data_IF_811444496217
#
_entry.id   IF_811444496217
#
_cell.length_a   1.000
_cell.length_b   1.000
_cell.length_c   1.000
_cell.angle_alpha   90.00
_cell.angle_beta   90.00
_cell.angle_gamma   90.00
#
_symmetry.space_group_name_H-M   'P 1'
#
loop_
_entity.id
_entity.type
_entity.pdbx_description
1 polymer ?
#
# COMPACT_ATOMS: atom_id res chain seq x y z
N UNK A 1 2.03 -1.43 -13.52
CA UNK A 1 1.60 -2.73 -12.61
C UNK A 1 0.89 -2.36 -11.22
N UNK A 2 1.07 -0.96 -11.07
CA UNK A 2 0.01 -0.27 -9.85
C UNK A 2 -1.34 -0.36 -10.31
N UNK A 3 -1.79 -0.23 -11.48
CA UNK A 3 -3.34 -0.17 -11.82
C UNK A 3 -3.98 -1.52 -11.83
N UNK A 4 -3.30 -2.60 -12.01
CA UNK A 4 -3.40 -4.09 -12.10
C UNK A 4 -3.92 -4.68 -10.55
N UNK A 5 -3.43 -3.71 -9.33
CA UNK A 5 -4.01 -4.12 -8.05
C UNK A 5 -5.65 -3.77 -7.95
N UNK A 6 -6.05 -2.78 -8.55
CA UNK A 6 -7.37 -2.01 -8.38
C UNK A 6 -8.23 -2.23 -9.49
N UNK A 7 -8.01 -3.50 -10.38
CA UNK A 7 -8.76 -3.96 -11.34
C UNK A 7 -9.32 -5.58 -11.59
N UNK A 8 -10.34 -6.20 -11.41
CA UNK A 8 -10.77 -7.68 -11.07
C UNK A 8 -9.84 -8.40 -12.36
N UNK A 9 -9.85 -10.00 -12.21
CA UNK A 9 -9.44 -10.71 -13.09
C UNK A 9 -9.60 -10.36 -14.51
N UNK A 10 -10.89 -10.28 -15.25
CA UNK A 10 -11.25 -9.74 -16.21
C UNK A 10 -10.70 -8.63 -16.46
N UNK A 11 -10.04 -7.90 -15.70
CA UNK A 11 -9.25 -6.12 -16.38
C UNK A 11 -10.40 -5.51 -16.45
N UNK A 12 -11.38 -5.88 -16.80
CA UNK A 12 -12.87 -5.02 -17.45
C UNK A 12 -13.51 -3.69 -16.53
N UNK A 13 -13.03 -3.39 -15.31
CA UNK A 13 -13.54 -3.03 -14.66
C UNK A 13 -12.98 -1.92 -14.30
N UNK A 14 -11.62 -1.53 -14.85
CA UNK A 14 -10.73 -0.14 -14.60
C UNK A 14 -10.81 0.73 -14.81
N UNK A 15 -11.87 1.48 -15.41
CA UNK A 15 -12.69 2.54 -15.67
C UNK A 15 -13.02 2.93 -14.66
N UNK A 16 -13.90 2.49 -13.33
CA UNK A 16 -14.52 2.91 -12.45
C UNK A 16 -13.78 2.35 -11.29
N UNK A 17 -12.62 2.24 -11.45
CA UNK A 17 -11.79 2.54 -10.20
C UNK A 17 -10.30 3.04 -10.59
N UNK A 18 -10.15 3.66 -11.67
CA UNK A 18 -9.63 4.83 -11.97
C UNK A 18 -9.37 5.94 -11.32
N UNK A 19 -10.56 6.40 -10.69
CA UNK A 19 -10.77 8.18 -9.73
C UNK A 19 -10.15 7.14 -8.57
N UNK A 20 -10.26 5.90 -7.62
CA UNK A 20 -10.00 5.50 -7.08
C UNK A 20 -8.55 5.33 -6.70
N UNK A 21 -7.42 4.72 -7.89
CA UNK A 21 -6.59 3.95 -7.87
C UNK A 21 -5.19 5.47 -8.07
N UNK A 22 -5.80 6.52 -8.76
CA UNK A 22 -5.58 8.06 -8.78
C UNK A 22 -4.98 8.65 -7.40
N UNK A 23 -6.46 8.63 -6.48
CA UNK A 23 -6.38 8.92 -5.13
C UNK A 23 -5.52 8.47 -4.36
N UNK A 24 -5.62 7.04 -4.24
CA UNK A 24 -4.70 6.12 -3.57
C UNK A 24 -3.58 6.61 -3.83
N UNK A 25 -2.65 6.79 -4.96
CA UNK A 25 -1.12 6.93 -5.87
C UNK A 25 -0.72 8.35 -5.46
N UNK A 26 -1.74 9.37 -5.31
CA UNK A 26 -1.29 10.51 -5.33
C UNK A 26 -1.48 10.76 -3.51
N UNK A 27 -1.68 10.14 -2.84
CA UNK A 27 -1.76 9.98 -1.31
C UNK A 27 -0.69 8.77 -0.67
N UNK A 28 -0.40 8.12 -1.57
CA UNK A 28 1.25 7.52 -0.82
C UNK A 28 2.45 8.13 -1.11
N UNK A 29 3.17 7.48 -0.05
CA UNK A 29 4.25 8.70 0.31
C UNK A 29 5.03 7.93 -1.38
N UNK A 30 6.06 8.66 -1.59
CA UNK A 30 6.78 8.21 -2.31
C UNK A 30 8.49 7.83 -2.38
N UNK A 31 9.36 6.92 -2.32
CA UNK A 31 10.09 7.07 -1.53
C UNK A 31 11.15 7.59 -2.25
N UNK A 32 11.35 8.24 -3.45
CA UNK A 32 12.12 9.49 -3.33
C UNK A 32 12.28 11.31 -3.22
N UNK A 33 10.80 11.01 -2.76
CA UNK A 33 10.66 12.38 -1.99
C UNK A 33 9.99 12.94 -0.69
N UNK A 34 9.89 11.05 -0.07
CA UNK A 34 9.50 11.23 0.83
C UNK A 34 7.71 12.10 1.82
N UNK A 35 7.49 12.51 0.64
CA UNK A 35 6.07 12.60 0.65
C UNK A 35 5.43 12.39 -0.49
N UNK A 36 4.05 12.94 -0.45
CA UNK A 36 2.89 12.48 -1.15
C UNK A 36 2.75 13.68 -2.36
N UNK A 37 2.06 13.03 -3.16
CA UNK A 37 2.41 14.11 -4.05
C UNK A 37 1.22 15.12 -3.89
N UNK A 38 0.00 14.86 -3.33
CA UNK A 38 -0.93 15.73 -2.75
C UNK A 38 -0.12 16.68 -1.80
N UNK A 39 0.57 15.94 -1.13
CA UNK A 39 0.97 16.84 -0.20
C UNK A 39 2.06 18.20 -0.85
N UNK A 40 3.01 17.16 -1.35
CA UNK A 40 3.92 17.92 -3.10
C UNK A 40 3.34 19.30 -3.55
N UNK A 41 1.92 19.48 -4.19
CA UNK A 41 1.23 19.57 -5.32
C UNK A 41 0.29 20.44 -4.26
N UNK A 42 -0.41 20.59 -3.57
CA UNK A 42 -1.36 21.29 -2.92
C UNK A 42 -1.00 21.42 -1.69
N UNK A 43 -0.06 21.06 -0.56
CA UNK A 43 0.50 21.57 0.75
C UNK A 43 -0.76 21.01 1.75
N UNK A 44 -1.76 19.67 1.35
CA UNK A 44 -2.19 19.10 2.50
C UNK A 44 -2.73 17.82 2.01
N UNK A 45 -2.70 17.06 2.76
CA UNK A 45 -3.21 15.72 2.53
C UNK A 45 -5.13 15.26 2.60
N UNK A 46 -5.37 15.88 1.21
CA UNK A 46 -7.13 14.73 1.39
C UNK A 46 -7.44 14.11 1.86
N UNK A 47 -8.40 13.94 2.86
CA UNK A 47 -8.85 12.76 3.42
C UNK A 47 -9.98 12.22 2.08
N UNK A 48 -9.59 10.76 1.90
CA UNK A 48 -11.07 9.71 1.25
C UNK A 48 -12.04 9.96 2.43
N UNK A 49 -12.98 10.57 1.70
CA UNK A 49 -14.43 10.27 1.84
C UNK A 49 -14.82 9.74 3.28
N UNK A 50 -15.79 10.09 4.25
CA UNK A 50 -15.53 10.07 5.44
C UNK A 50 -15.45 8.42 6.12
N UNK A 51 -14.13 8.06 6.72
CA UNK A 51 -13.75 6.55 7.31
C UNK A 51 -14.87 6.22 8.43
N UNK A 52 -15.60 6.81 8.58
CA UNK A 52 -17.60 6.91 9.37
C UNK A 52 -18.44 6.82 8.31
N UNK A 53 -18.85 5.07 8.31
CA UNK A 53 -19.96 5.24 7.78
C UNK A 53 -21.29 6.40 8.13
N UNK A 54 -21.12 7.25 7.50
CA UNK A 54 -22.57 8.11 7.40
C UNK A 54 -23.86 7.23 6.65
N UNK A 55 -24.45 6.29 7.31
CA UNK A 55 -25.71 5.59 6.32
C UNK A 55 -26.14 6.75 5.48
N UNK A 56 -25.93 6.05 3.94
CA UNK A 56 -26.62 7.70 3.12
C UNK A 56 -27.77 7.02 2.94
N UNK A 57 -28.87 7.95 3.01
CA UNK A 57 -29.94 7.91 2.61
C UNK A 57 -30.17 7.16 1.21
N UNK A 58 -29.11 7.40 0.14
CA UNK A 58 -28.95 6.59 -1.38
C UNK A 58 -28.86 5.26 -1.12
N UNK A 59 -29.48 4.27 -1.50
CA UNK A 59 -29.24 3.07 -1.98
C UNK A 59 -27.91 2.72 -2.53
N UNK A 60 -27.66 3.86 -4.04
CA UNK A 60 -26.93 3.61 -4.75
C UNK A 60 -25.61 4.15 -4.17
N UNK A 61 -25.33 4.81 -3.67
CA UNK A 61 -24.20 5.00 -2.74
C UNK A 61 -23.90 4.09 -1.57
N UNK A 62 -24.34 3.61 -0.93
CA UNK A 62 -24.36 2.09 0.02
C UNK A 62 -23.99 0.93 -0.84
N UNK A 63 -24.52 0.75 -2.07
CA UNK A 63 -24.02 -0.19 -2.84
C UNK A 63 -22.20 0.53 -3.30
N UNK A 64 -22.19 1.52 -3.63
CA UNK A 64 -20.68 1.86 -4.03
C UNK A 64 -19.75 1.38 -2.85
N UNK A 65 -20.30 1.72 -1.91
CA UNK A 65 -19.75 1.81 -0.42
C UNK A 65 -19.12 0.20 -0.35
N UNK A 66 -19.99 -0.49 -0.32
CA UNK A 66 -19.91 -2.18 0.15
C UNK A 66 -19.26 -2.33 -0.90
N UNK A 67 -18.89 -2.07 -2.42
CA UNK A 67 -17.80 -2.44 -3.61
C UNK A 67 -16.86 -1.96 -2.76
N UNK A 68 -16.31 -0.89 -3.09
CA UNK A 68 -15.25 -0.39 -2.74
C UNK A 68 -14.59 -1.19 -1.30
N UNK A 69 -15.54 -1.37 -0.38
CA UNK A 69 -14.79 -2.07 0.90
C UNK A 69 -14.44 -3.33 0.38
N UNK A 70 -15.06 -4.23 -0.58
CA UNK A 70 -14.84 -5.39 -0.92
C UNK A 70 -13.47 -5.52 -1.81
N UNK A 71 -13.08 -4.36 -2.81
CA UNK A 71 -12.30 -3.72 -3.50
C UNK A 71 -10.89 -3.83 -2.77
N UNK A 72 -11.17 -3.05 -1.75
CA UNK A 72 -10.07 -2.55 -0.48
C UNK A 72 -9.40 -4.01 0.26
N UNK A 73 -10.34 -5.07 0.26
CA UNK A 73 -9.68 -6.13 1.22
C UNK A 73 -9.29 -7.24 0.14
N UNK A 74 -9.88 -6.78 -1.35
CA UNK A 74 -8.88 -8.08 -2.41
C UNK A 74 -7.82 -7.27 -2.37
N UNK A 75 -7.60 -6.40 -2.69
CA UNK A 75 -6.26 -5.11 -2.83
C UNK A 75 -5.21 -5.59 -1.44
N UNK A 76 -6.15 -5.59 -0.37
CA UNK A 76 -5.32 -6.18 0.80
C UNK A 76 -4.60 -7.61 0.88
N UNK A 77 -5.86 -8.23 0.43
CA UNK A 77 -5.14 -9.79 0.16
C UNK A 77 -3.64 -9.99 -0.45
N UNK A 78 -3.97 -9.41 -1.99
CA UNK A 78 -2.96 -9.30 -2.83
C UNK A 78 -1.89 -9.04 -2.35
N UNK A 79 -1.73 -7.46 -1.61
CA UNK A 79 -0.63 -6.99 -1.54
C UNK A 79 0.18 -7.76 -0.07
N UNK A 80 -0.91 -8.39 0.74
CA UNK A 80 -0.27 -9.74 1.85
C UNK A 80 0.08 -11.07 1.12
N UNK A 81 -0.54 -10.92 -0.08
CA UNK A 81 0.22 -12.45 -0.51
C UNK A 81 1.89 -12.38 -1.08
N UNK A 82 1.23 -10.79 -2.25
CA UNK A 82 2.72 -10.95 -2.51
C UNK A 82 3.83 -10.61 -1.83
N UNK A 83 3.52 -9.33 -0.70
CA UNK A 83 4.75 -9.89 0.44
C UNK A 83 5.50 -10.76 0.94
N UNK A 84 4.08 -12.06 1.20
CA UNK A 84 4.41 -13.64 1.62
C UNK A 84 5.47 -13.92 0.25
N UNK A 85 4.90 -14.12 -0.79
CA UNK A 85 5.97 -14.53 -1.81
C UNK A 85 6.99 -13.69 -2.19
N UNK A 86 7.54 -13.01 -1.69
CA UNK A 86 8.93 -11.75 -2.05
C UNK A 86 9.36 -12.13 -0.77
N UNK A 87 8.77 -12.98 0.45
CA UNK A 87 9.74 -13.29 2.02
C UNK A 87 10.46 -14.60 1.33
N UNK A 88 9.51 -15.56 0.88
CA UNK A 88 9.73 -16.86 0.22
C UNK A 88 11.22 -16.80 -0.39
N UNK A 89 10.88 -15.62 -1.56
CA UNK A 89 12.20 -15.95 -2.84
C UNK A 89 13.24 -15.51 -1.81
N UNK A 90 12.94 -14.40 -1.31
CA UNK A 90 14.08 -13.76 -0.66
C UNK A 90 14.98 -14.99 0.69
N UNK A 91 14.33 -15.21 1.08
CA UNK A 91 14.74 -16.52 2.54
C UNK A 91 15.16 -17.30 1.68
N UNK A 92 15.33 -18.04 0.65
CA UNK A 92 15.40 -19.13 -0.60
C UNK A 92 17.62 -18.16 -0.16
N UNK A 93 17.26 -17.24 -0.38
CA UNK A 93 18.81 -16.90 -0.66
C UNK A 93 19.82 -16.45 0.51
N UNK A 94 19.04 -16.27 1.52
CA UNK A 94 19.80 -15.83 3.19
C UNK A 94 20.58 -16.92 3.87
N UNK A 95 21.29 -16.68 3.91
CA UNK A 95 21.73 -17.69 5.07
C UNK A 95 21.00 -17.84 6.52
N UNK A 96 21.25 -18.49 6.84
CA UNK A 96 20.25 -18.55 8.46
C UNK A 96 21.00 -18.03 9.13
N UNK A 97 20.50 -16.76 9.77
CA UNK A 97 21.89 -15.84 10.93
C UNK A 97 22.28 -15.98 11.88
N UNK A 98 23.34 -16.62 12.30
CA UNK A 98 24.37 -17.05 13.36
C UNK A 98 23.77 -16.41 14.63
N UNK A 99 23.09 -17.46 15.24
CA UNK A 99 22.58 -17.07 16.76
C UNK A 99 23.92 -15.81 17.69
N UNK A 100 23.51 -14.84 17.44
CA UNK A 100 24.03 -13.98 18.29
C UNK A 100 23.81 -14.16 19.67
N UNK A 101 24.70 -13.93 20.44
CA UNK A 101 24.77 -13.65 22.04
C UNK A 101 25.13 -12.27 22.52
N UNK A 102 24.41 -12.35 23.73
CA UNK A 102 24.92 -10.92 24.05
C UNK A 102 26.53 -11.15 24.92
N UNK A 103 27.21 -10.02 23.95
CA UNK A 103 28.50 -9.67 24.16
C UNK A 103 29.68 -10.12 22.56
N UNK A 104 28.63 -10.40 21.30
CA UNK A 104 29.22 -10.61 20.32
C UNK A 104 28.92 -9.19 19.75
N UNK A 105 30.41 -8.99 19.05
CA UNK A 105 30.79 -8.16 17.92
C UNK A 105 30.64 -8.49 16.87
N UNK A 106 29.50 -7.10 16.05
CA UNK A 106 29.08 -7.00 14.88
C UNK A 106 29.38 -6.12 14.24
N UNK A 107 29.58 -6.31 13.13
CA UNK A 107 30.35 -4.78 12.13
C UNK A 107 29.23 -4.29 11.60
N UNK A 108 29.04 -3.00 11.69
CA UNK A 108 28.32 -1.71 11.48
C UNK A 108 28.93 -1.25 10.27
N UNK A 109 27.79 -1.32 9.38
CA UNK A 109 28.48 -0.24 8.17
C UNK A 109 27.71 1.18 8.77
N UNK A 110 29.16 2.07 8.24
CA UNK A 110 28.99 3.68 9.19
C UNK A 110 28.57 4.53 7.86
N UNK A 111 28.32 4.05 6.11
CA UNK A 111 27.98 4.41 5.44
C UNK A 111 26.61 5.39 5.55
N UNK A 112 25.72 5.14 5.95
CA UNK A 112 24.38 5.50 6.67
C UNK A 112 24.31 6.61 7.89
N UNK A 113 25.36 6.36 8.77
CA UNK A 113 24.92 6.85 10.32
C UNK A 113 25.36 8.04 9.57
N UNK A 114 24.37 9.06 10.87
CA UNK A 114 24.91 10.96 10.30
C UNK A 114 25.99 11.06 11.19
N UNK A 115 26.91 12.14 10.83
CA UNK A 115 27.92 12.40 11.42
C UNK A 115 27.79 13.36 12.03
#
# INVERSE_FOLDING_TARGET
QYLRCFVNTQQNNWAEYLAVAEFAFNNSQHTSTQTTPFLANLGYHPRFFPLTLLDSPVPAAEDFLSELQAVRQLVHRSLDQAKEDYKRVADRSRRATPPLAVGDRVWLSTKYLPS
#
